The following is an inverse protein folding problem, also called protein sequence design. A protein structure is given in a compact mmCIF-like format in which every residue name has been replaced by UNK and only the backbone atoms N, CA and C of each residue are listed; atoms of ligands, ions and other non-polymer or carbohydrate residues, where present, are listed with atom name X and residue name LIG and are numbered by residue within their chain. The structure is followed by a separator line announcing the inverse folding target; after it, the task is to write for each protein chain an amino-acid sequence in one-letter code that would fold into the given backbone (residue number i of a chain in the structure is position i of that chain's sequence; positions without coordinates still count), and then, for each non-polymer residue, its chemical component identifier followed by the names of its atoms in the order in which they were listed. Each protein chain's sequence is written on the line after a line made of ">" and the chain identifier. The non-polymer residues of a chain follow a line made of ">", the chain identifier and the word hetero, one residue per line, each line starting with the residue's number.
data_IF_681386267933
#
_entry.id   IF_681386267933
#
_cell.length_a   1.000
_cell.length_b   1.000
_cell.length_c   1.000
_cell.angle_alpha   90.00
_cell.angle_beta   90.00
_cell.angle_gamma   90.00
#
_symmetry.space_group_name_H-M   'P 1'
#
loop_
_entity.id
_entity.type
_entity.pdbx_description
1 polymer ?
#
# COMPACT_ATOMS: atom_id res chain seq x y z
N UNK A 1 8.78 10.88 -24.08
CA UNK A 1 7.65 10.10 -23.27
C UNK A 1 7.30 10.60 -21.81
N UNK A 2 6.72 11.93 -21.43
CA UNK A 2 6.16 12.34 -20.05
C UNK A 2 5.71 11.19 -19.27
N UNK A 3 6.43 11.03 -18.35
CA UNK A 3 5.29 10.37 -17.36
C UNK A 3 4.83 11.08 -16.18
N UNK A 4 3.81 10.89 -15.76
CA UNK A 4 2.64 11.12 -14.93
C UNK A 4 2.30 10.20 -13.77
N UNK A 5 2.37 10.76 -12.38
CA UNK A 5 1.94 10.08 -11.69
C UNK A 5 0.13 10.35 -11.35
N UNK A 6 -0.42 9.48 -11.01
CA UNK A 6 -1.91 9.00 -10.99
C UNK A 6 -2.37 8.50 -10.03
N UNK A 7 -2.92 8.95 -8.89
CA UNK A 7 -4.41 7.91 -8.14
C UNK A 7 -5.53 8.11 -8.70
N UNK A 8 -6.19 6.60 -8.66
CA UNK A 8 -7.72 6.58 -8.82
C UNK A 8 -7.95 5.69 -7.67
N UNK A 9 -9.58 6.17 -7.41
CA UNK A 9 -10.14 5.97 -6.30
C UNK A 9 -11.39 5.16 -6.65
N UNK A 10 -11.43 4.18 -5.66
CA UNK A 10 -12.20 2.95 -5.70
C UNK A 10 -13.03 2.22 -4.46
N UNK A 11 -14.39 2.09 -4.89
CA UNK A 11 -15.01 0.77 -3.42
C UNK A 11 -15.05 -0.64 -4.37
N UNK A 12 -14.39 -1.70 -3.46
CA UNK A 12 -15.06 -2.64 -3.86
C UNK A 12 -16.51 -3.45 -3.00
N UNK A 13 -16.26 -4.57 -2.74
CA UNK A 13 -17.32 -5.04 -2.63
C UNK A 13 -17.26 -5.19 -0.73
N UNK A 14 -17.96 -5.22 -0.13
CA UNK A 14 -18.05 -5.02 1.51
C UNK A 14 -17.97 -3.24 1.54
N UNK A 15 -17.68 -2.54 0.79
CA UNK A 15 -17.59 -1.21 0.93
C UNK A 15 -16.17 -1.06 1.26
N UNK A 16 -14.86 -1.91 0.81
CA UNK A 16 -13.46 -2.02 0.92
C UNK A 16 -12.99 -0.58 0.11
N UNK A 17 -12.08 0.33 0.53
CA UNK A 17 -11.20 0.99 -0.53
C UNK A 17 -10.48 0.69 -0.64
N UNK A 18 -10.09 1.39 -2.45
CA UNK A 18 -8.83 0.93 -2.90
C UNK A 18 -8.53 2.48 -3.58
N UNK A 19 -6.77 2.74 -2.95
CA UNK A 19 -6.23 3.58 -3.56
C UNK A 19 -5.26 3.08 -4.98
N UNK A 20 -5.26 3.12 -5.91
CA UNK A 20 -4.31 2.69 -6.79
C UNK A 20 -3.34 3.84 -7.71
N UNK A 21 -2.80 3.43 -7.32
CA UNK A 21 -1.28 5.00 -7.71
C UNK A 21 -0.45 4.09 -9.27
N UNK A 22 -0.33 5.01 -10.04
CA UNK A 22 -0.28 5.25 -11.58
C UNK A 22 1.00 5.35 -11.91
N UNK A 23 2.13 5.53 -12.41
CA UNK A 23 3.24 5.98 -13.31
C UNK A 23 2.97 5.36 -14.72
N UNK A 24 2.26 6.93 -14.97
CA UNK A 24 1.91 6.69 -16.90
C UNK A 24 2.13 7.49 -17.47
N UNK A 25 2.46 7.67 -19.22
CA UNK A 25 2.48 8.52 -20.08
C UNK A 25 1.13 8.78 -21.01
N UNK A 26 0.54 7.92 -20.65
CA UNK A 26 -1.31 8.43 -21.01
C UNK A 26 -2.27 8.15 -20.11
N UNK A 27 -2.64 8.72 -19.36
CA UNK A 27 -3.68 9.19 -18.57
C UNK A 27 -4.93 8.40 -18.98
N UNK A 28 -5.66 8.80 -20.06
CA UNK A 28 -6.57 8.31 -20.95
C UNK A 28 -6.67 6.69 -20.94
N UNK A 29 -5.50 6.29 -21.24
CA UNK A 29 -5.34 4.63 -20.98
C UNK A 29 -5.43 3.91 -19.75
N UNK A 30 -4.60 4.60 -19.01
CA UNK A 30 -4.69 4.08 -17.35
C UNK A 30 -5.85 4.39 -16.58
N UNK A 31 -6.47 5.25 -17.15
CA UNK A 31 -8.31 5.15 -16.46
C UNK A 31 -8.58 4.29 -17.31
N UNK A 32 -8.82 4.27 -18.30
CA UNK A 32 -9.66 3.03 -19.05
C UNK A 32 -9.68 1.34 -18.57
N UNK A 33 -8.16 1.35 -18.40
CA UNK A 33 -7.80 -0.29 -18.01
C UNK A 33 -8.11 -0.15 -16.64
N UNK A 34 -7.35 0.56 -15.12
CA UNK A 34 -8.00 0.76 -13.86
C UNK A 34 -9.42 0.45 -14.18
N UNK A 35 -10.34 1.36 -14.56
CA UNK A 35 -11.65 1.33 -14.60
C UNK A 35 -12.59 -0.39 -15.10
N UNK A 36 -11.72 -0.68 -16.03
CA UNK A 36 -12.35 -2.11 -16.90
C UNK A 36 -11.83 -3.22 -15.32
N UNK A 37 -10.49 -2.97 -14.89
CA UNK A 37 -10.20 -4.32 -13.94
C UNK A 37 -11.03 -4.03 -12.73
N UNK A 38 -11.00 -3.15 -12.26
CA UNK A 38 -12.01 -2.75 -10.87
C UNK A 38 -13.55 -2.74 -11.14
N UNK A 39 -14.07 -3.10 -12.54
CA UNK A 39 -15.32 -3.23 -12.58
C UNK A 39 -15.54 -4.62 -12.77
N UNK A 40 -14.65 -5.19 -13.74
CA UNK A 40 -14.76 -6.78 -13.70
C UNK A 40 -14.46 -7.73 -11.99
N UNK A 41 -13.53 -6.69 -11.06
CA UNK A 41 -13.46 -7.26 -9.58
C UNK A 41 -14.60 -6.85 -8.62
N UNK A 42 -15.98 -5.89 -9.72
CA UNK A 42 -16.93 -5.68 -9.11
C UNK A 42 -17.04 -4.44 -8.21
N UNK A 43 -15.78 -3.66 -8.21
CA UNK A 43 -15.58 -2.24 -7.80
C UNK A 43 -15.57 -1.45 -8.44
N UNK A 44 -16.32 -0.36 -7.73
CA UNK A 44 -17.03 0.77 -8.91
C UNK A 44 -15.46 2.25 -8.47
N UNK A 45 -15.17 2.96 -9.78
CA UNK A 45 -14.44 4.05 -9.26
C UNK A 45 -14.98 5.20 -8.52
N UNK A 46 -14.47 5.67 -7.59
CA UNK A 46 -14.72 6.91 -6.91
C UNK A 46 -14.74 8.44 -7.16
N UNK A 47 -14.95 9.26 -6.88
CA UNK A 47 -14.10 10.75 -7.07
C UNK A 47 -12.94 10.90 -5.95
N UNK A 48 -12.15 11.66 -6.56
CA UNK A 48 -11.01 11.85 -5.69
C UNK A 48 -11.15 12.30 -4.49
N UNK A 49 -10.66 11.49 -3.53
CA UNK A 49 -10.92 12.06 -1.67
C UNK A 49 -11.96 11.37 -1.21
N UNK A 50 -12.36 10.40 -1.78
CA UNK A 50 -13.63 9.53 -1.69
C UNK A 50 -13.46 8.48 -0.80
N UNK A 51 -11.92 7.34 -0.59
CA UNK A 51 -11.00 6.80 0.23
C UNK A 51 -9.80 7.30 0.88
N UNK A 52 -9.53 8.26 0.52
CA UNK A 52 -7.86 9.01 0.56
C UNK A 52 -8.10 9.16 2.14
N UNK A 53 -8.79 9.71 2.90
CA UNK A 53 -8.83 9.35 4.08
C UNK A 53 -8.74 8.51 4.84
N UNK A 54 -9.01 7.12 4.56
CA UNK A 54 -8.43 5.96 5.11
C UNK A 54 -7.27 5.42 5.10
N UNK A 55 -6.91 6.24 4.61
CA UNK A 55 -5.09 5.71 4.46
C UNK A 55 -4.05 7.17 4.69
N UNK A 56 -2.65 6.11 5.49
CA UNK A 56 -1.96 6.95 5.76
C UNK A 56 -0.82 6.43 4.81
N UNK A 57 0.02 7.31 4.16
CA UNK A 57 1.30 7.52 3.46
C UNK A 57 2.30 7.19 4.26
N UNK A 58 3.13 6.08 4.41
CA UNK A 58 3.89 6.00 5.58
C UNK A 58 5.07 4.67 4.61
N UNK A 59 6.35 5.23 5.12
CA UNK A 59 7.59 4.21 4.19
C UNK A 59 7.49 2.75 5.20
N UNK A 60 7.79 2.25 4.50
CA UNK A 60 7.52 0.27 5.27
C UNK A 60 9.25 0.06 5.17
N UNK A 61 10.18 -0.45 5.99
CA UNK A 61 11.06 -1.53 5.83
C UNK A 61 10.75 -2.94 6.21
N UNK A 62 11.03 -3.80 5.38
CA UNK A 62 10.93 -5.37 6.13
C UNK A 62 12.00 -5.83 6.24
N UNK A 63 12.79 -6.88 7.48
CA UNK A 63 13.73 -7.14 7.69
C UNK A 63 13.27 -8.86 7.98
N UNK A 64 13.99 -9.43 7.33
CA UNK A 64 14.01 -10.88 7.72
C UNK A 64 14.94 -11.60 8.60
N UNK A 65 14.73 -12.63 8.61
CA UNK A 65 16.38 -13.58 9.31
C UNK A 65 16.61 -13.41 10.63
N UNK A 66 15.91 -11.91 11.59
CA UNK A 66 17.03 -11.55 12.72
C UNK A 66 16.07 -11.80 13.87
N UNK A 67 16.69 -11.62 15.40
CA UNK A 67 15.85 -11.74 16.43
C UNK A 67 14.95 -10.74 16.65
N UNK A 68 13.80 -10.83 16.65
CA UNK A 68 12.64 -9.57 16.92
C UNK A 68 13.03 -8.47 17.67
N UNK A 69 13.08 -8.74 18.96
CA UNK A 69 13.84 -7.94 20.18
C UNK A 69 14.93 -7.03 19.71
N UNK A 70 15.93 -7.84 18.64
CA UNK A 70 17.08 -6.60 18.26
C UNK A 70 17.07 -5.77 17.57
N UNK A 71 15.82 -6.18 16.91
CA UNK A 71 15.46 -5.20 15.66
C UNK A 71 13.80 -4.37 16.18
N UNK A 72 13.10 -4.49 16.94
CA UNK A 72 12.69 -3.65 18.10
C UNK A 72 13.11 -2.70 18.38
N UNK A 73 14.05 -3.09 19.26
CA UNK A 73 14.92 -1.74 20.10
C UNK A 73 15.21 -0.85 18.73
N UNK A 74 16.17 -1.43 17.95
CA UNK A 74 16.88 -0.10 16.51
C UNK A 74 16.07 0.14 15.97
N UNK A 75 14.74 -0.16 15.76
CA UNK A 75 13.33 0.39 14.98
C UNK A 75 13.29 1.37 16.00
N UNK A 76 13.08 0.99 17.32
CA UNK A 76 12.57 2.16 18.28
C UNK A 76 13.74 3.76 18.41
N UNK A 77 15.24 3.31 18.18
CA UNK A 77 16.07 3.97 18.57
C UNK A 77 16.27 5.02 17.10
N UNK A 78 16.08 4.48 16.03
CA UNK A 78 15.98 4.71 14.82
C UNK A 78 14.59 5.55 14.15
N UNK A 79 13.30 5.72 15.37
CA UNK A 79 12.34 6.58 15.37
C UNK A 79 11.25 6.20 14.57
N UNK A 80 11.29 4.83 14.59
CA UNK A 80 9.86 3.98 13.69
C UNK A 80 8.58 4.16 14.29
N UNK A 81 7.49 4.33 14.08
CA UNK A 81 6.34 4.71 14.56
C UNK A 81 5.48 3.51 14.61
N UNK A 82 5.95 2.55 14.04
CA UNK A 82 5.47 1.02 14.94
C UNK A 82 6.18 -0.08 14.20
N UNK A 83 6.15 -1.20 14.77
CA UNK A 83 6.81 -2.41 14.85
C UNK A 83 5.83 -3.38 14.69
N UNK A 84 5.75 -4.12 13.52
CA UNK A 84 4.87 -5.03 13.58
C UNK A 84 5.65 -6.72 13.18
N UNK A 85 5.76 -7.63 14.21
CA UNK A 85 6.02 -8.85 13.91
C UNK A 85 4.68 -9.19 12.53
N UNK A 86 5.75 -10.28 11.62
CA UNK A 86 4.92 -10.65 10.48
C UNK A 86 5.01 -12.25 10.91
N UNK A 87 3.88 -12.92 11.15
CA UNK A 87 3.78 -14.35 11.60
C UNK A 87 4.66 -14.99 9.90
N UNK A 88 5.52 -15.80 9.98
CA UNK A 88 5.62 -17.18 8.85
C UNK A 88 4.52 -17.24 8.64
N UNK A 89 4.24 -16.94 7.19
CA UNK A 89 2.97 -17.77 6.39
C UNK A 89 3.24 -18.80 6.59
N UNK A 90 1.68 -20.14 6.35
CA UNK A 90 2.41 -21.76 6.44
C UNK A 90 3.29 -22.23 5.46
N UNK A 91 4.04 -21.86 4.60
CA UNK A 91 4.96 -21.94 4.00
C UNK A 91 5.63 -20.94 3.79
N UNK A 92 5.67 -20.01 4.41
CA UNK A 92 7.02 -18.92 4.21
C UNK A 92 7.82 -18.68 5.35
N UNK A 93 9.00 -17.44 5.04
CA UNK A 93 10.00 -17.25 6.36
C UNK A 93 9.37 -16.47 7.14
N UNK A 94 9.71 -16.61 8.40
CA UNK A 94 9.07 -15.32 9.19
C UNK A 94 9.99 -13.73 8.64
N UNK A 95 9.05 -12.67 8.83
CA UNK A 95 9.68 -11.24 8.30
C UNK A 95 9.03 -10.22 9.51
N UNK A 96 9.60 -9.39 9.38
CA UNK A 96 9.46 -8.29 10.56
C UNK A 96 9.08 -6.89 9.43
N UNK A 97 8.14 -6.41 9.48
CA UNK A 97 7.73 -5.06 9.12
C UNK A 97 7.61 -3.69 9.91
N UNK A 98 8.50 -2.32 9.52
CA UNK A 98 8.35 -1.23 10.27
C UNK A 98 7.45 0.16 9.65
N UNK A 99 6.61 0.92 9.94
CA UNK A 99 6.22 2.22 9.46
C UNK A 99 6.96 2.78 10.06
N UNK A 100 7.52 3.94 8.37
CA UNK A 100 7.97 5.43 9.13
C UNK A 100 7.20 6.76 7.95
N UNK A 101 7.31 7.37 9.02
CA UNK A 101 6.44 8.61 8.77
C UNK A 101 7.14 9.56 8.14
N UNK A 102 7.32 10.48 6.56
CA UNK A 102 7.80 10.87 5.99
C UNK A 102 8.40 12.21 6.85
#
# INVERSE_FOLDING_TARGET
>A
ADFQEVLYEAYGPGGTGFLVACLTDNVNRSASEVKNALTKGGAKVAEPGSVQFNFTRSGMVLVEDTAEDAVFEAAMEAGADDVVAVPPEEDGEPSTSFKVDD
#
